data_IF_855623161435
#
_entry.id   IF_855623161435
#
_cell.length_a   1.000
_cell.length_b   1.000
_cell.length_c   1.000
_cell.angle_alpha   90.00
_cell.angle_beta   90.00
_cell.angle_gamma   90.00
#
_symmetry.space_group_name_H-M   'P 1'
#
loop_
_entity.id
_entity.type
_entity.pdbx_description
1 polymer ?
#
# COMPACT_ATOMS: atom_id res chain seq x y z
N UNK A 1 27.23 15.23 68.08
CA UNK A 1 26.74 14.32 66.59
C UNK A 1 25.74 14.60 65.78
N UNK A 2 25.93 15.43 64.80
CA UNK A 2 25.26 15.50 63.95
C UNK A 2 24.84 14.47 62.97
N UNK A 3 23.70 13.43 62.62
CA UNK A 3 23.20 12.63 61.57
C UNK A 3 23.71 13.18 60.37
N UNK A 4 24.37 12.49 59.28
CA UNK A 4 24.42 12.82 58.19
C UNK A 4 23.57 12.11 57.57
N UNK A 5 22.63 12.83 56.67
CA UNK A 5 21.51 11.71 56.07
C UNK A 5 21.18 12.36 54.70
N UNK A 6 22.19 11.04 54.08
CA UNK A 6 22.52 10.63 52.61
C UNK A 6 21.38 10.55 51.72
N UNK A 7 20.95 11.89 50.83
CA UNK A 7 19.88 11.58 50.06
C UNK A 7 20.29 10.89 48.76
N UNK A 8 19.86 9.39 48.46
CA UNK A 8 19.87 8.91 47.22
C UNK A 8 18.77 9.48 46.44
N UNK A 9 19.77 10.06 45.50
CA UNK A 9 18.40 10.31 44.13
C UNK A 9 18.54 9.41 42.92
N UNK A 10 17.66 8.88 43.15
CA UNK A 10 17.30 7.61 42.01
C UNK A 10 17.34 8.56 40.47
N UNK A 11 18.29 8.13 40.11
CA UNK A 11 17.94 8.84 38.61
C UNK A 11 17.48 7.47 37.46
N UNK A 12 16.56 8.15 37.55
CA UNK A 12 15.46 6.93 36.67
C UNK A 12 15.88 7.45 34.80
N UNK A 13 16.66 6.58 34.18
CA UNK A 13 17.10 6.03 33.23
C UNK A 13 15.98 5.90 32.42
N UNK A 14 14.90 7.05 31.92
CA UNK A 14 14.14 6.75 30.55
C UNK A 14 15.19 6.18 29.03
N UNK A 15 14.98 4.75 29.28
CA UNK A 15 15.46 4.16 27.70
C UNK A 15 14.27 4.91 27.20
N UNK A 16 14.87 5.91 26.38
CA UNK A 16 13.75 5.78 24.81
C UNK A 16 14.10 5.24 23.66
N UNK A 17 12.65 4.10 23.55
CA UNK A 17 13.11 3.23 23.03
C UNK A 17 13.41 4.17 21.84
N UNK A 18 13.58 3.37 20.69
CA UNK A 18 13.96 3.76 19.63
C UNK A 18 12.85 3.54 18.79
N UNK A 19 12.47 4.97 18.01
CA UNK A 19 11.61 4.38 17.50
C UNK A 19 11.75 3.77 16.20
N UNK A 20 10.16 2.40 15.64
CA UNK A 20 10.49 2.15 14.08
C UNK A 20 10.35 2.55 13.61
N UNK A 21 11.00 2.44 11.99
CA UNK A 21 10.79 2.82 10.98
C UNK A 21 9.78 2.34 9.80
N UNK A 22 8.32 2.79 9.51
CA UNK A 22 7.81 2.05 8.88
C UNK A 22 7.63 2.88 7.17
N UNK A 23 8.11 1.95 6.56
CA UNK A 23 7.56 2.38 4.61
C UNK A 23 6.34 2.66 4.49
N UNK A 24 5.33 2.88 3.54
CA UNK A 24 4.29 2.59 2.93
C UNK A 24 4.32 2.81 1.98
N UNK A 25 3.34 2.04 0.99
CA UNK A 25 3.62 2.40 -0.09
C UNK A 25 2.76 3.88 -0.52
N UNK A 26 3.24 5.23 -1.31
CA UNK A 26 2.72 5.96 -1.85
C UNK A 26 1.70 5.49 -2.87
N UNK A 27 0.37 5.78 -2.71
CA UNK A 27 -0.69 5.01 -3.51
C UNK A 27 -2.24 5.44 -2.58
N UNK A 28 -2.65 7.20 -3.14
CA UNK A 28 -3.64 7.10 -2.76
C UNK A 28 -5.11 6.05 -3.17
N UNK A 29 -5.98 6.05 -2.94
CA UNK A 29 -6.09 6.34 -0.83
C UNK A 29 -5.68 5.63 -0.32
N UNK A 30 -4.88 4.88 -0.08
CA UNK A 30 -4.10 3.97 0.72
C UNK A 30 -3.28 4.46 1.71
N UNK A 31 -2.01 5.34 1.32
CA UNK A 31 -1.52 5.85 1.91
C UNK A 31 -0.64 7.12 1.39
N UNK A 32 -0.68 8.16 1.47
CA UNK A 32 -0.50 9.63 0.56
C UNK A 32 -0.33 10.99 1.54
N UNK A 33 0.41 11.74 0.69
CA UNK A 33 0.03 13.17 1.45
C UNK A 33 -1.34 14.01 1.07
N UNK A 34 -1.84 14.41 2.00
CA UNK A 34 -3.00 15.47 1.53
C UNK A 34 -3.15 16.90 0.88
N UNK A 35 -3.80 17.45 0.92
CA UNK A 35 -3.17 19.22 0.18
C UNK A 35 -2.21 19.87 1.39
N UNK A 36 -2.52 19.57 2.21
CA UNK A 36 -1.79 20.14 3.64
C UNK A 36 -0.08 19.72 4.04
N UNK A 37 -0.39 18.29 2.90
CA UNK A 37 1.24 18.23 3.17
C UNK A 37 1.34 16.82 4.58
N UNK A 38 -0.11 16.35 4.85
CA UNK A 38 -0.38 15.68 5.92
C UNK A 38 -0.23 14.15 5.52
N UNK A 39 0.35 12.86 5.86
CA UNK A 39 0.15 11.96 5.75
C UNK A 39 -1.31 11.21 6.33
N UNK A 40 -2.09 10.72 5.48
CA UNK A 40 -3.22 9.92 5.89
C UNK A 40 -3.32 8.78 4.67
N UNK A 41 -4.53 8.18 4.99
CA UNK A 41 -4.77 7.16 3.85
C UNK A 41 -5.01 5.66 4.88
N UNK A 42 -6.04 4.65 4.34
CA UNK A 42 -6.25 3.55 4.83
C UNK A 42 -5.13 2.68 5.40
N UNK A 43 -4.36 2.33 4.52
CA UNK A 43 -3.23 1.45 5.16
C UNK A 43 -2.24 2.62 6.41
N UNK A 44 -2.20 3.84 6.04
CA UNK A 44 -1.57 4.56 6.86
C UNK A 44 -2.25 4.61 8.65
N UNK A 45 -3.63 4.74 8.29
CA UNK A 45 -4.52 4.89 9.28
C UNK A 45 -4.35 3.87 9.91
N UNK A 46 -4.74 2.61 9.72
CA UNK A 46 -4.93 1.25 9.99
C UNK A 46 -3.19 0.94 10.72
N UNK A 47 -1.90 1.17 10.56
CA UNK A 47 -0.70 0.68 10.58
C UNK A 47 -0.85 1.44 11.75
N UNK A 48 -0.67 2.74 11.89
CA UNK A 48 -0.76 3.73 13.34
C UNK A 48 -1.65 3.46 14.04
N UNK A 49 -2.96 3.34 13.90
CA UNK A 49 -3.51 2.65 15.15
C UNK A 49 -3.34 1.72 15.73
N UNK A 50 -3.18 0.67 14.78
CA UNK A 50 -2.41 -0.56 15.39
C UNK A 50 -1.10 -0.45 16.23
N UNK A 51 0.00 0.30 15.78
CA UNK A 51 1.28 1.08 16.62
C UNK A 51 1.33 1.32 17.55
N UNK A 52 -0.03 2.58 17.48
CA UNK A 52 0.00 3.64 19.01
C UNK A 52 -1.05 2.78 19.87
N UNK A 53 -1.40 1.66 19.70
CA UNK A 53 -2.24 0.80 20.74
C UNK A 53 -1.27 -0.14 21.08
N UNK A 54 -0.36 -0.32 20.98
CA UNK A 54 0.56 -1.71 20.98
C UNK A 54 1.78 -0.52 21.80
N UNK A 55 1.48 0.33 22.18
CA UNK A 55 2.14 1.65 22.32
C UNK A 55 3.53 1.81 21.86
N UNK A 56 4.15 1.70 20.37
CA UNK A 56 5.21 1.34 19.91
C UNK A 56 5.22 2.93 19.10
N UNK A 57 6.14 3.34 19.44
CA UNK A 57 6.23 4.53 18.51
C UNK A 57 7.57 4.32 17.25
N UNK A 58 6.67 4.98 15.92
CA UNK A 58 6.86 4.89 14.80
C UNK A 58 7.12 6.40 14.18
N UNK A 59 7.90 5.97 13.12
CA UNK A 59 7.91 7.08 12.03
C UNK A 59 7.69 6.39 10.57
N UNK A 60 6.97 6.97 10.21
CA UNK A 60 6.17 6.80 8.92
C UNK A 60 6.84 7.39 7.41
N UNK A 61 7.06 7.28 6.87
CA UNK A 61 7.64 7.22 5.20
C UNK A 61 7.11 6.85 3.87
N UNK A 62 6.45 7.69 3.06
CA UNK A 62 5.92 6.99 1.87
C UNK A 62 7.36 6.69 1.08
N UNK A 63 7.03 5.67 -0.15
CA UNK A 63 7.53 5.48 -1.30
C UNK A 63 7.31 4.85 -2.15
N UNK A 64 7.73 4.72 -3.40
CA UNK A 64 7.41 3.90 -4.64
C UNK A 64 7.39 2.54 -4.55
N UNK A 65 6.52 1.68 -4.28
CA UNK A 65 6.59 0.32 -4.52
C UNK A 65 8.34 -0.36 -4.84
N UNK A 66 8.74 -0.05 -5.42
CA UNK A 66 10.39 -0.61 -5.83
C UNK A 66 10.70 0.04 -4.79
N UNK A 67 11.19 1.17 -4.77
CA UNK A 67 12.11 1.80 -3.23
C UNK A 67 11.33 1.35 -1.90
N UNK A 68 10.57 1.09 -1.82
CA UNK A 68 9.99 0.28 -0.34
C UNK A 68 10.25 -1.02 -0.40
N UNK A 69 10.05 -1.67 -1.27
CA UNK A 69 10.66 -2.87 -1.38
C UNK A 69 12.30 -3.36 -0.96
N UNK A 70 12.64 -2.68 -1.90
CA UNK A 70 14.32 -2.31 -1.48
C UNK A 70 14.94 -1.81 -0.42
N UNK A 71 14.44 -0.88 -0.19
CA UNK A 71 14.86 -0.40 1.27
C UNK A 71 14.32 -1.31 2.60
N UNK A 72 13.34 -2.00 2.87
CA UNK A 72 12.96 -3.47 3.35
C UNK A 72 13.93 -4.64 3.17
N UNK A 73 14.27 -4.67 2.06
CA UNK A 73 15.32 -6.01 1.61
C UNK A 73 16.98 -5.69 2.36
N UNK A 74 17.21 -4.04 2.38
CA UNK A 74 18.10 -3.78 3.16
C UNK A 74 18.22 -3.24 4.48
N UNK A 75 17.47 -4.06 5.08
CA UNK A 75 16.45 -4.12 6.65
C UNK A 75 16.69 -2.07 7.06
N UNK A 76 16.53 -1.49 6.16
CA UNK A 76 16.62 0.27 6.31
C UNK A 76 14.92 0.66 7.24
N UNK A 77 14.00 -0.55 6.64
CA UNK A 77 12.96 -0.30 7.59
C UNK A 77 12.23 -1.45 8.40
N UNK A 78 11.99 -1.14 9.29
CA UNK A 78 11.34 -2.01 10.16
C UNK A 78 9.84 -2.77 10.10
N UNK A 79 8.90 -1.88 9.20
CA UNK A 79 8.37 -2.49 8.43
C UNK A 79 7.65 -2.15 7.68
N UNK A 80 7.42 -2.86 6.29
CA UNK A 80 7.02 -2.41 4.96
C UNK A 80 5.49 -2.69 4.76
N UNK A 81 4.49 -2.32 4.12
CA UNK A 81 3.34 -2.11 4.03
C UNK A 81 3.11 -1.44 2.87
N UNK A 82 1.74 -2.31 2.03
CA UNK A 82 1.40 -3.68 1.92
C UNK A 82 2.90 -4.48 0.97
N UNK A 83 3.23 -6.02 1.44
CA UNK A 83 3.85 -6.08 0.30
C UNK A 83 3.44 -7.46 -0.12
N UNK A 84 3.32 -7.78 -1.60
CA UNK A 84 2.90 -8.97 -2.42
C UNK A 84 3.62 -9.77 -2.35
N UNK A 85 4.99 -9.55 -2.39
CA UNK A 85 5.96 -10.56 -3.27
C UNK A 85 7.37 -10.58 -1.84
N UNK A 86 7.01 -12.12 -1.54
CA UNK A 86 7.50 -12.64 -0.45
C UNK A 86 9.21 -12.60 -0.35
N UNK A 87 9.61 -11.75 0.92
CA UNK A 87 10.93 -11.83 1.09
C UNK A 87 11.80 -12.55 2.05
N UNK A 88 12.92 -14.17 1.56
CA UNK A 88 13.23 -14.67 2.93
C UNK A 88 14.30 -13.98 3.56
N UNK A 89 13.15 -14.64 4.93
CA UNK A 89 13.81 -14.22 6.56
C UNK A 89 12.88 -13.33 6.94
N UNK A 90 12.04 -12.46 6.41
CA UNK A 90 10.90 -11.76 6.64
C UNK A 90 9.55 -12.44 7.38
N UNK A 91 9.03 -12.21 8.02
CA UNK A 91 7.77 -12.35 9.17
C UNK A 91 6.53 -11.50 8.16
N UNK A 92 5.28 -12.04 8.37
CA UNK A 92 4.25 -11.12 7.67
C UNK A 92 3.15 -11.48 8.72
N UNK A 93 2.30 -10.15 8.27
CA UNK A 93 1.40 -10.03 9.45
C UNK A 93 0.01 -11.13 8.94
N UNK A 94 -1.08 -11.02 9.29
CA UNK A 94 -2.14 -11.65 8.55
C UNK A 94 -2.36 -10.73 7.68
N UNK A 95 -3.22 -11.26 6.58
CA UNK A 95 -3.84 -10.32 5.70
C UNK A 95 -4.47 -9.54 6.19
N UNK A 96 -4.61 -7.67 5.53
CA UNK A 96 -5.78 -7.31 5.62
C UNK A 96 -6.01 -6.08 5.03
N UNK A 97 -4.52 -6.01 3.84
CA UNK A 97 -4.64 -4.79 2.78
C UNK A 97 -5.41 -5.73 1.20
N UNK A 98 -6.73 -5.45 1.16
CA UNK A 98 -7.84 -5.89 0.54
C UNK A 98 -7.29 -5.03 -0.73
N UNK A 99 -6.76 -5.63 -2.51
CA UNK A 99 -6.47 -5.14 -3.52
C UNK A 99 -7.56 -5.79 -4.46
N UNK A 100 -8.02 -4.80 -4.98
CA UNK A 100 -9.17 -5.74 -6.51
C UNK A 100 -8.34 -5.03 -7.77
N UNK A 101 -7.60 -5.77 -8.23
CA UNK A 101 -6.65 -5.29 -9.53
C UNK A 101 -7.85 -5.23 -10.32
N UNK A 102 -7.69 -4.23 -11.54
CA UNK A 102 -8.55 -3.73 -12.79
C UNK A 102 -8.36 -3.98 -14.22
N UNK A 103 -8.51 -4.11 -15.56
CA UNK A 103 -8.41 -3.27 -16.18
C UNK A 103 -9.43 -2.01 -16.69
N UNK A 104 -8.36 -0.86 -16.84
CA UNK A 104 -9.26 0.16 -17.17
C UNK A 104 -9.45 1.21 -18.41
N UNK A 105 -9.99 1.44 -19.46
CA UNK A 105 -10.01 2.10 -20.52
C UNK A 105 -11.06 3.56 -20.32
N UNK A 106 -10.90 4.52 -21.48
CA UNK A 106 -11.42 5.42 -21.51
C UNK A 106 -13.23 5.02 -21.68
N UNK A 107 -14.26 5.75 -20.78
CA UNK A 107 -15.69 5.06 -21.05
C UNK A 107 -16.00 5.97 -22.15
N UNK A 108 -15.67 6.43 -22.98
CA UNK A 108 -15.28 7.06 -24.61
C UNK A 108 -15.26 5.50 -25.63
N UNK A 109 -14.29 4.99 -24.84
CA UNK A 109 -13.89 4.07 -26.01
C UNK A 109 -14.16 2.92 -25.75
N UNK A 110 -15.48 2.47 -26.14
CA UNK A 110 -15.87 0.98 -26.06
C UNK A 110 -15.04 -0.06 -26.03
N UNK A 111 -13.85 -0.97 -25.42
CA UNK A 111 -13.53 -2.41 -25.12
C UNK A 111 -14.30 -3.31 -24.89
N UNK A 112 -14.60 -4.28 -24.77
CA UNK A 112 -15.03 -5.68 -24.39
C UNK A 112 -13.87 -6.27 -23.40
N UNK A 113 -13.75 -6.15 -22.20
CA UNK A 113 -12.30 -7.51 -21.46
C UNK A 113 -12.81 -7.87 -20.72
N UNK A 114 -13.22 -9.20 -21.01
CA UNK A 114 -13.71 -10.01 -20.01
C UNK A 114 -12.76 -11.35 -19.70
N UNK A 115 -11.76 -11.20 -20.35
CA UNK A 115 -10.43 -12.06 -20.19
C UNK A 115 -9.65 -11.33 -20.50
N UNK A 116 -8.11 -11.99 -19.34
CA UNK A 116 -6.38 -11.83 -19.99
C UNK A 116 -6.16 -12.17 -21.58
N UNK A 117 -6.71 -12.88 -21.90
CA UNK A 117 -7.10 -13.38 -23.67
C UNK A 117 -7.43 -11.91 -24.51
N UNK A 118 -7.88 -11.19 -23.75
CA UNK A 118 -8.24 -9.66 -24.62
C UNK A 118 -7.75 -8.88 -24.16
N UNK A 119 -6.34 -8.95 -23.28
CA UNK A 119 -5.25 -7.99 -23.42
C UNK A 119 -3.79 -8.59 -24.47
N UNK A 120 -4.02 -9.09 -25.27
CA UNK A 120 -3.31 -9.68 -26.16
C UNK A 120 -3.21 -8.39 -27.43
N UNK A 121 -2.14 -8.06 -28.02
CA UNK A 121 -1.83 -6.97 -28.72
C UNK A 121 -2.54 -5.70 -28.43
N UNK A 122 -2.72 -5.43 -27.06
CA UNK A 122 -3.12 -4.07 -26.64
C UNK A 122 -1.78 -3.16 -25.89
N UNK A 123 -2.14 -2.25 -26.28
CA UNK A 123 -1.13 -1.08 -25.73
C UNK A 123 -1.71 -1.12 -23.96
N UNK A 124 -1.00 -0.98 -22.90
CA UNK A 124 -1.19 -1.92 -21.30
C UNK A 124 -0.09 -0.36 -20.40
N UNK A 125 -0.45 0.32 -20.18
CA UNK A 125 0.21 0.87 -18.84
C UNK A 125 -0.60 -0.08 -17.27
N UNK A 126 0.92 -0.47 -16.74
CA UNK A 126 0.77 -0.90 -15.16
C UNK A 126 1.32 -0.42 -13.92
N UNK A 127 0.97 -0.36 -13.16
CA UNK A 127 2.21 -0.08 -11.47
C UNK A 127 3.33 -1.02 -11.94
N UNK A 128 4.33 -0.66 -10.72
CA UNK A 128 5.67 -1.33 -11.01
C UNK A 128 5.38 -2.62 -10.29
N UNK A 129 6.07 -3.73 -10.07
CA UNK A 129 6.23 -5.01 -10.23
C UNK A 129 4.46 -5.46 -10.68
N UNK A 130 3.69 -4.92 -11.26
CA UNK A 130 2.43 -5.40 -11.62
C UNK A 130 2.33 -7.02 -12.70
N UNK A 131 3.45 -6.83 -13.37
CA UNK A 131 4.01 -8.63 -14.01
C UNK A 131 3.96 -9.25 -13.53
N UNK A 132 4.87 -9.32 -12.03
CA UNK A 132 5.00 -10.39 -10.89
C UNK A 132 3.87 -10.50 -10.10
N UNK A 133 3.15 -9.34 -9.51
CA UNK A 133 2.32 -8.91 -9.07
C UNK A 133 0.80 -10.34 -9.45
N UNK A 134 0.52 -9.76 -10.55
CA UNK A 134 -0.74 -10.80 -10.88
C UNK A 134 -0.44 -11.51 -11.60
N UNK A 135 0.82 -12.38 -11.14
CA UNK A 135 1.38 -13.92 -11.69
C UNK A 135 1.10 -14.11 -12.63
N UNK A 136 1.66 -15.24 -13.02
CA UNK A 136 1.99 -16.48 -14.56
C UNK A 136 1.47 -15.85 -15.84
N UNK A 137 0.12 -16.08 -15.36
CA UNK A 137 -0.76 -16.06 -16.57
C UNK A 137 -1.28 -14.33 -17.23
N UNK A 138 -0.81 -13.31 -16.50
CA UNK A 138 -0.31 -11.73 -16.79
C UNK A 138 0.84 -11.57 -16.86
N UNK A 139 1.50 -12.49 -17.17
CA UNK A 139 3.15 -12.46 -17.40
C UNK A 139 3.13 -13.04 -18.35
N UNK A 140 2.91 -13.76 -18.80
CA UNK A 140 2.74 -14.83 -20.29
C UNK A 140 2.07 -13.77 -21.12
N UNK A 141 0.99 -13.05 -21.28
CA UNK A 141 -0.21 -11.74 -21.89
C UNK A 141 0.37 -11.31 -22.15
N UNK A 142 1.20 -10.37 -21.49
CA UNK A 142 1.83 -8.87 -21.34
C UNK A 142 2.95 -9.17 -22.78
N UNK A 143 3.43 -10.31 -22.68
CA UNK A 143 4.85 -10.81 -23.91
C UNK A 143 4.02 -10.21 -25.28
N UNK A 144 2.71 -10.20 -25.27
CA UNK A 144 2.12 -10.30 -26.60
C UNK A 144 1.43 -8.91 -27.12
N UNK A 145 1.43 -8.35 -25.85
CA UNK A 145 0.54 -6.87 -26.06
C UNK A 145 1.94 -5.98 -25.76
N UNK A 146 1.90 -4.25 -26.33
CA UNK A 146 2.92 -3.04 -25.83
C UNK A 146 2.61 -2.68 -24.25
N UNK A 147 3.55 -3.32 -23.58
CA UNK A 147 3.14 -3.05 -21.89
C UNK A 147 4.31 -2.25 -21.15
N UNK A 148 4.12 -1.79 -20.70
CA UNK A 148 4.95 -0.78 -19.74
C UNK A 148 4.17 -0.64 -18.13
N UNK A 149 5.38 -0.80 -17.37
CA UNK A 149 5.54 0.09 -15.99
C UNK A 149 5.64 1.45 -15.49
N UNK A 150 4.75 1.69 -14.61
CA UNK A 150 5.31 3.21 -14.71
C UNK A 150 4.58 3.40 -12.91
N UNK A 151 5.54 4.39 -12.17
CA UNK A 151 5.11 4.50 -10.98
C UNK A 151 4.33 5.42 -10.68
N UNK A 152 4.70 6.61 -11.41
CA UNK A 152 4.06 7.79 -11.54
C UNK A 152 1.97 7.82 -11.54
N UNK A 153 1.11 7.78 -11.09
CA UNK A 153 -0.04 7.38 -11.37
C UNK A 153 -0.92 8.40 -12.13
N UNK A 154 -0.19 9.60 -11.98
CA UNK A 154 -0.36 10.86 -13.28
C UNK A 154 0.03 10.63 -14.88
N UNK A 155 1.15 10.20 -14.47
CA UNK A 155 1.89 9.64 -15.94
C UNK A 155 1.33 8.60 -16.78
N UNK A 156 0.41 7.18 -15.56
CA UNK A 156 -0.85 6.44 -16.34
C UNK A 156 -1.82 7.34 -16.64
N UNK A 157 -2.60 8.14 -15.95
CA UNK A 157 -3.44 8.24 -16.86
C UNK A 157 -3.52 9.46 -17.32
N UNK A 158 -2.54 10.37 -17.93
CA UNK A 158 -1.37 11.03 -19.11
C UNK A 158 -1.86 10.23 -20.50
N UNK A 159 -1.02 9.09 -19.58
CA UNK A 159 -1.15 8.01 -20.97
C UNK A 159 -2.12 7.46 -21.42
N UNK A 160 -3.43 7.29 -20.92
CA UNK A 160 -4.68 6.27 -21.22
C UNK A 160 -5.52 8.06 -21.74
N UNK A 161 -5.19 9.01 -20.89
CA UNK A 161 -6.20 10.18 -21.65
C UNK A 161 -5.42 10.84 -23.19
N UNK A 162 -4.51 10.65 -23.28
CA UNK A 162 -4.04 10.94 -24.47
C UNK A 162 -3.91 9.62 -25.56
N UNK A 163 -4.76 8.77 -25.57
CA UNK A 163 -4.38 7.80 -26.83
C UNK A 163 -3.17 6.91 -26.78
N UNK A 164 -2.15 7.26 -25.94
CA UNK A 164 -0.68 6.80 -26.22
C UNK A 164 -0.98 5.13 -25.55
N UNK A 165 -1.96 4.81 -24.83
CA UNK A 165 -2.21 3.04 -24.06
C UNK A 165 -3.76 3.25 -24.09
N UNK A 166 -4.68 1.86 -24.46
CA UNK A 166 -5.80 1.74 -24.62
C UNK A 166 -6.14 1.20 -23.16
N UNK A 167 -5.19 0.74 -22.80
CA UNK A 167 -5.97 -0.22 -21.44
C UNK A 167 -4.70 0.23 -20.10
N UNK A 168 -5.04 0.75 -18.82
CA UNK A 168 -4.69 0.72 -17.74
C UNK A 168 -4.97 -0.60 -16.85
N UNK A 169 -4.00 -0.99 -15.74
CA UNK A 169 -4.35 -1.69 -14.97
C UNK A 169 -3.86 -1.36 -13.62
N UNK A 170 -4.51 -1.82 -12.74
CA UNK A 170 -4.22 -1.01 -11.41
C UNK A 170 -5.30 -1.40 -10.55
N UNK A 171 -5.32 -1.00 -9.18
CA UNK A 171 -6.14 -1.49 -7.99
C UNK A 171 -7.55 -0.09 -8.00
N UNK A 172 -8.44 -1.22 -8.14
CA UNK A 172 -9.60 -0.02 -8.34
C UNK A 172 -10.28 1.11 -7.84
N UNK A 173 -9.79 0.96 -6.78
CA UNK A 173 -10.01 2.46 -5.40
C UNK A 173 -8.81 3.19 -5.50
N UNK A 174 -7.56 2.74 -6.49
CA UNK A 174 -6.76 3.44 -6.42
C UNK A 174 -6.93 4.25 -8.41
N UNK A 175 -7.36 3.78 -8.85
CA UNK A 175 -7.55 4.12 -10.60
C UNK A 175 -9.03 5.02 -10.38
N UNK A 176 -9.88 4.36 -9.72
CA UNK A 176 -11.09 5.13 -9.44
C UNK A 176 -10.81 7.00 -8.70
N UNK A 177 -9.88 6.66 -7.52
CA UNK A 177 -9.43 8.01 -6.82
C UNK A 177 -8.80 8.71 -8.11
N UNK A 178 -8.05 8.63 -8.33
CA UNK A 178 -7.58 9.54 -9.44
C UNK A 178 -8.29 10.23 -10.44
N UNK A 179 -8.72 8.95 -10.93
CA UNK A 179 -10.24 9.53 -12.11
C UNK A 179 -11.09 10.57 -11.90
N UNK A 180 -11.09 10.45 -10.26
CA UNK A 180 -12.70 11.13 -10.04
C UNK A 180 -11.48 12.67 -9.34
N UNK A 181 -10.68 12.58 -9.25
CA UNK A 181 -9.62 13.74 -8.59
C UNK A 181 -9.81 14.43 -9.46
N UNK A 182 -9.09 14.01 -10.84
CA UNK A 182 -8.57 14.68 -11.93
C UNK A 182 -9.56 14.88 -13.34
N UNK A 183 -10.54 13.65 -13.84
CA UNK A 183 -11.12 13.85 -14.90
C UNK A 183 -12.52 13.84 -14.53
N UNK A 184 -12.81 13.90 -12.92
CA UNK A 184 -14.31 13.51 -12.89
C UNK A 184 -14.98 12.07 -12.85
N UNK A 185 -16.25 12.23 -12.28
CA UNK A 185 -16.71 10.52 -12.35
C UNK A 185 -17.42 9.80 -13.49
N UNK A 186 -17.12 8.66 -13.65
CA UNK A 186 -17.48 7.91 -14.95
C UNK A 186 -16.49 8.17 -16.16
N UNK A 187 -15.33 8.55 -15.90
CA UNK A 187 -14.21 8.88 -17.08
C UNK A 187 -13.88 7.68 -17.31
N UNK A 188 -13.84 6.60 -16.45
CA UNK A 188 -13.35 5.19 -16.56
C UNK A 188 -14.50 3.89 -17.09
N UNK A 189 -14.14 2.99 -17.89
CA UNK A 189 -14.94 2.01 -18.46
C UNK A 189 -14.05 1.24 -17.29
N UNK A 190 -14.29 0.25 -16.66
CA UNK A 190 -13.64 -0.67 -15.51
C UNK A 190 -14.09 -2.56 -15.75
N UNK A 191 -13.06 -2.78 -15.99
CA UNK A 191 -13.31 -4.66 -16.34
C UNK A 191 -12.73 -5.44 -15.16
N UNK A 192 -12.99 -6.55 -14.32
CA UNK A 192 -12.86 -7.06 -12.81
C UNK A 192 -12.63 -8.58 -13.78
N UNK A 193 -11.30 -8.59 -14.34
CA UNK A 193 -10.62 -9.91 -14.28
C UNK A 193 -9.62 -10.35 -13.70
N UNK A 194 -9.63 -9.59 -13.02
CA UNK A 194 -8.56 -10.04 -11.66
C UNK A 194 -9.40 -10.75 -10.49
N UNK A 195 -9.17 -12.01 -9.60
CA UNK A 195 -9.77 -12.24 -7.93
C UNK A 195 -9.18 -11.10 -6.86
N UNK A 196 -9.64 -10.06 -6.34
CA UNK A 196 -9.61 -9.94 -4.73
C UNK A 196 -8.62 -10.63 -4.38
N UNK A 197 -7.06 -9.95 -3.81
CA UNK A 197 -6.37 -10.49 -2.87
C UNK A 197 -6.26 -9.70 -2.05
N UNK A 198 -5.52 -10.17 -0.69
CA UNK A 198 -5.49 -9.79 0.64
C UNK A 198 -3.92 -10.01 0.75
N UNK A 199 -3.23 -8.24 0.74
CA UNK A 199 -1.80 -8.43 1.56
C UNK A 199 -1.32 -7.85 2.74
N UNK A 200 -0.39 -8.84 3.58
CA UNK A 200 0.34 -8.63 4.58
C UNK A 200 1.08 -7.31 4.19
N UNK A 201 1.67 -6.91 5.80
CA UNK A 201 2.64 -5.93 6.20
C UNK A 201 3.92 -7.66 6.26
N UNK A 202 5.16 -6.78 5.81
CA UNK A 202 6.18 -7.63 6.20
C UNK A 202 6.75 -6.85 7.47
N UNK A 203 7.76 -7.52 8.20
CA UNK A 203 8.88 -7.38 9.08
C UNK A 203 9.89 -8.04 9.41
N UNK A 204 11.05 -7.62 9.74
CA UNK A 204 12.34 -8.29 9.95
C UNK A 204 12.48 -9.09 11.48
N UNK A 205 11.05 -8.69 12.59
CA UNK A 205 11.29 -9.17 14.45
C UNK A 205 10.37 -9.66 14.06
N UNK A 206 10.05 -11.13 14.37
CA UNK A 206 8.77 -11.74 14.83
C UNK A 206 8.29 -11.45 16.00
N UNK A 207 8.66 -10.66 17.25
CA UNK A 207 7.92 -10.33 18.12
C UNK A 207 7.03 -9.18 17.79
N UNK A 208 7.89 -7.94 16.86
CA UNK A 208 6.84 -6.95 16.39
C UNK A 208 5.93 -7.04 15.34
N UNK A 209 5.66 -8.80 14.62
CA UNK A 209 4.92 -8.93 13.86
C UNK A 209 3.89 -10.06 14.77
N UNK A 210 4.15 -10.31 15.59
CA UNK A 210 3.55 -11.15 16.61
C UNK A 210 2.28 -9.83 17.23
N UNK A 211 2.99 -8.72 18.03
CA UNK A 211 2.58 -7.56 18.78
C UNK A 211 1.67 -6.89 17.59
N UNK A 212 2.01 -6.98 16.38
CA UNK A 212 1.13 -5.87 14.59
C UNK A 212 -0.50 -6.86 14.77
N UNK A 213 0.15 -8.36 14.89
CA UNK A 213 -1.03 -9.26 14.53
C UNK A 213 -2.10 -8.86 15.89
N UNK A 214 -1.61 -8.62 17.10
CA UNK A 214 -2.51 -8.84 18.56
C UNK A 214 -3.42 -7.41 17.91
N UNK A 215 -2.44 -6.23 17.63
CA UNK A 215 -3.03 -5.00 17.59
C UNK A 215 -4.26 -4.87 16.20
N UNK A 216 -3.96 -5.77 15.45
CA UNK A 216 -5.05 -5.98 13.84
C UNK A 216 -6.01 -6.28 14.26
N UNK A 217 -6.12 -7.76 15.37
CA UNK A 217 -6.97 -8.25 15.73
C UNK A 217 -8.16 -7.46 16.43
N UNK A 218 -7.42 -6.90 17.51
CA UNK A 218 -8.17 -5.83 18.08
C UNK A 218 -8.99 -4.91 17.47
N UNK A 219 -8.36 -4.35 16.17
CA UNK A 219 -8.52 -3.15 15.67
C UNK A 219 -9.67 -3.45 14.79
N UNK A 220 -10.02 -5.05 14.31
CA UNK A 220 -11.17 -5.64 13.80
C UNK A 220 -12.21 -5.73 14.44
N UNK A 221 -11.96 -6.95 15.68
CA UNK A 221 -13.15 -6.66 17.08
C UNK A 221 -13.68 -5.85 17.31
N UNK A 222 -12.77 -4.46 17.66
CA UNK A 222 -13.47 -3.24 18.20
C UNK A 222 -14.23 -2.55 16.78
N UNK A 223 -14.56 -2.61 15.41
CA UNK A 223 -14.96 -2.20 14.24
C UNK A 223 -14.10 -1.44 13.94
N UNK A 224 -13.11 -0.60 14.66
CA UNK A 224 -12.19 0.63 14.05
C UNK A 224 -11.76 0.63 12.95
N UNK A 225 -11.66 -0.86 12.80
CA UNK A 225 -10.91 -1.24 10.69
C UNK A 225 -11.84 -0.89 10.27
N UNK A 226 -13.12 -1.21 10.24
CA UNK A 226 -14.05 -1.12 8.92
C UNK A 226 -14.12 0.35 8.87
N UNK A 227 -14.47 1.05 10.14
CA UNK A 227 -14.44 2.66 10.12
C UNK A 227 -13.81 3.30 9.41
N UNK A 228 -12.11 2.93 9.79
CA UNK A 228 -11.08 3.63 9.13
C UNK A 228 -10.92 3.03 7.65
N UNK A 229 -11.88 1.64 7.00
CA UNK A 229 -11.78 1.89 5.56
C UNK A 229 -12.66 2.21 5.01
N UNK A 230 -14.02 2.30 5.61
CA UNK A 230 -15.36 3.10 5.19
C UNK A 230 -15.15 4.76 4.98
N UNK A 231 -14.03 5.13 5.48
CA UNK A 231 -14.04 6.59 5.94
C UNK A 231 -13.96 7.45 4.32
N UNK A 232 -14.77 8.12 3.73
CA UNK A 232 -14.74 9.28 2.39
C UNK A 232 -13.34 9.63 2.66
N UNK A 233 -12.25 9.66 1.52
CA UNK A 233 -11.21 10.30 1.05
C UNK A 233 -10.86 10.92 -0.24
N UNK A 234 -12.31 12.20 -0.15
CA UNK A 234 -11.98 12.79 -1.60
C UNK A 234 -12.97 13.77 -0.82
#
# INVERSE_FOLDING_TARGET
MRPFVLFFSLVSLFTQAASIKVGLHDSAPWAYRNAQGEMTGVDYEIVKAILQREGIEAEFELYSYNRLLKLFSEQKLDIASPVAVPYPGAFYSQPYFTVLDVVANKSTTKLNIDSMKDLTGKTIVAYQQASEVLGPDFSAIIKTAHYLEEADREKQFELLMNDRVQLMVGDRKVLSYYANKNYGQGTLQIHEIFPAVEYPAAFWSPELQARFNAGLLHLIESGEFQKIHDRPRL
#
